data_IF_890797838626
#
_entry.id   IF_890797838626
#
_cell.length_a   1.000
_cell.length_b   1.000
_cell.length_c   1.000
_cell.angle_alpha   90.00
_cell.angle_beta   90.00
_cell.angle_gamma   90.00
#
_symmetry.space_group_name_H-M   'P 1'
#
loop_
_entity.id
_entity.type
_entity.pdbx_description
1 polymer ?
#
# COMPACT_ATOMS: atom_id res chain seq x y z
N UNK A 1 26.29 -3.82 2.29
CA UNK A 1 24.90 -3.31 2.59
C UNK A 1 23.46 -3.90 3.81
N UNK A 2 23.24 -3.14 4.35
CA UNK A 2 22.64 -3.01 5.37
C UNK A 2 21.23 -3.61 4.96
N UNK A 3 20.90 -4.42 4.19
CA UNK A 3 19.48 -4.46 3.19
C UNK A 3 18.24 -5.23 3.94
N UNK A 4 17.03 -4.98 4.09
CA UNK A 4 15.40 -5.34 5.06
C UNK A 4 15.60 -6.64 4.96
N UNK A 5 15.32 -7.41 6.04
CA UNK A 5 15.24 -8.78 6.37
C UNK A 5 14.37 -9.51 5.54
N UNK A 6 15.05 -10.79 4.69
CA UNK A 6 14.13 -11.70 3.56
C UNK A 6 12.82 -11.80 3.83
N UNK A 7 12.46 -11.71 5.18
CA UNK A 7 10.55 -11.53 5.75
C UNK A 7 10.02 -10.77 5.46
N UNK A 8 10.87 -9.43 5.33
CA UNK A 8 10.10 -8.35 5.26
C UNK A 8 9.45 -8.55 3.10
N UNK A 9 10.62 -9.01 2.66
CA UNK A 9 10.72 -8.70 1.40
C UNK A 9 9.64 -10.09 0.79
N UNK A 10 9.55 -11.10 1.40
CA UNK A 10 8.26 -12.34 1.16
C UNK A 10 7.05 -11.75 1.65
N UNK A 11 6.86 -10.89 2.64
CA UNK A 11 6.06 -10.52 3.35
C UNK A 11 4.92 -9.54 2.35
N UNK A 12 6.20 -8.43 1.18
CA UNK A 12 5.28 -7.52 0.91
C UNK A 12 5.34 -8.00 -0.51
N UNK A 13 5.68 -9.32 -1.03
CA UNK A 13 5.42 -10.05 -2.13
C UNK A 13 4.04 -10.93 -2.05
N UNK A 14 3.73 -11.76 -0.77
CA UNK A 14 2.54 -12.58 -1.10
C UNK A 14 1.67 -10.91 -0.36
N UNK A 15 1.72 -9.80 -0.06
CA UNK A 15 0.44 -8.75 0.39
C UNK A 15 0.47 -7.77 -1.24
N UNK A 16 1.20 -8.42 -1.96
CA UNK A 16 1.41 -7.29 -3.24
C UNK A 16 1.35 -6.04 -2.85
N UNK A 17 2.23 -5.54 -2.16
CA UNK A 17 2.84 -4.02 -1.87
C UNK A 17 4.08 -3.60 -2.72
N UNK A 18 3.68 -2.28 -3.13
CA UNK A 18 4.62 -1.96 -3.55
C UNK A 18 5.61 -0.42 -3.00
N UNK A 19 6.55 0.02 -3.05
CA UNK A 19 6.56 0.87 -2.47
C UNK A 19 6.66 2.34 -3.75
N UNK A 20 5.85 3.16 -3.60
CA UNK A 20 5.32 3.91 -4.88
C UNK A 20 6.10 4.38 -5.44
N UNK A 21 6.95 5.29 -4.23
CA UNK A 21 7.58 6.12 -4.52
C UNK A 21 8.83 5.99 -5.43
N UNK A 22 9.02 4.77 -5.60
CA UNK A 22 10.12 4.00 -5.90
C UNK A 22 9.71 3.39 -7.57
N UNK A 23 8.62 2.93 -7.62
CA UNK A 23 7.62 2.63 -8.38
C UNK A 23 7.89 3.66 -9.70
N UNK A 24 7.33 5.37 -9.08
CA UNK A 24 7.21 6.38 -10.05
C UNK A 24 8.43 6.88 -10.10
N UNK A 25 9.57 6.95 -9.22
CA UNK A 25 10.68 7.54 -9.23
C UNK A 25 11.92 6.80 -9.41
N UNK A 26 12.34 5.95 -10.42
CA UNK A 26 13.13 4.30 -10.97
C UNK A 26 14.65 5.28 -10.83
N UNK A 27 14.82 6.04 -11.78
CA UNK A 27 15.74 6.88 -11.77
C UNK A 27 16.04 7.84 -10.90
N UNK A 28 15.13 8.31 -9.81
CA UNK A 28 15.63 9.49 -9.15
C UNK A 28 16.03 9.17 -7.87
N UNK A 29 17.26 10.30 -7.75
CA UNK A 29 18.46 10.35 -6.53
C UNK A 29 17.77 11.28 -5.10
N UNK A 30 16.31 10.90 -4.83
CA UNK A 30 16.00 11.56 -3.84
C UNK A 30 16.36 11.31 -2.32
N UNK A 31 16.14 11.46 -0.91
CA UNK A 31 16.43 10.92 0.34
C UNK A 31 16.40 11.77 1.20
N UNK A 32 15.25 11.10 2.29
CA UNK A 32 14.49 11.94 3.34
C UNK A 32 15.10 11.42 4.48
N UNK A 33 16.72 11.37 4.83
CA UNK A 33 17.13 11.61 6.04
C UNK A 33 19.04 12.11 5.29
N UNK A 34 19.53 12.93 6.44
CA UNK A 34 20.87 13.39 6.07
C UNK A 34 21.69 13.06 7.57
N UNK A 35 22.59 11.85 7.32
CA UNK A 35 23.18 11.58 8.58
C UNK A 35 24.52 12.35 9.07
N UNK A 36 25.01 13.24 9.73
CA UNK A 36 25.88 13.83 9.72
C UNK A 36 26.87 13.12 10.27
N UNK A 37 27.09 11.95 11.17
CA UNK A 37 27.82 11.26 11.49
C UNK A 37 28.86 10.05 10.42
N UNK A 38 27.63 10.02 9.19
CA UNK A 38 28.21 9.04 8.16
C UNK A 38 28.69 9.97 6.95
N UNK A 39 28.22 11.54 7.15
CA UNK A 39 28.26 12.09 6.03
C UNK A 39 27.64 12.06 5.11
N UNK A 40 26.30 11.20 4.93
CA UNK A 40 25.96 10.12 3.97
C UNK A 40 24.59 10.20 3.90
N UNK A 41 23.17 10.21 2.50
CA UNK A 41 22.21 10.63 2.02
C UNK A 41 21.58 9.64 2.83
N UNK A 42 20.69 9.12 3.09
CA UNK A 42 19.66 7.68 2.96
C UNK A 42 17.96 8.12 2.75
N UNK A 43 17.60 7.23 2.12
CA UNK A 43 16.12 7.22 2.05
C UNK A 43 15.13 6.45 2.77
N UNK A 44 14.90 6.64 4.13
CA UNK A 44 14.90 5.32 4.92
C UNK A 44 13.42 5.62 5.50
N UNK A 45 12.83 6.52 4.44
CA UNK A 45 11.41 6.52 5.17
C UNK A 45 10.89 6.11 3.84
N UNK A 46 9.53 5.38 4.07
CA UNK A 46 9.10 5.07 2.35
C UNK A 46 7.17 4.70 2.65
N UNK A 47 6.56 4.79 1.42
CA UNK A 47 5.45 4.75 1.35
C UNK A 47 5.04 3.45 0.41
N UNK A 48 4.74 2.18 1.32
CA UNK A 48 4.19 1.18 0.82
C UNK A 48 2.70 0.71 0.70
N UNK A 49 1.87 0.68 -1.26
CA UNK A 49 0.56 0.48 -1.05
C UNK A 49 0.70 -0.97 -1.76
N UNK A 50 -0.71 -1.22 -2.30
CA UNK A 50 -1.10 -2.07 -2.45
C UNK A 50 -0.98 -1.99 -4.33
N UNK A 51 -0.72 -2.65 -5.07
CA UNK A 51 -0.92 -2.15 -6.48
C UNK A 51 -1.96 -1.98 -7.37
N UNK A 52 -3.16 -2.22 -6.26
CA UNK A 52 -4.41 -1.71 -6.92
C UNK A 52 -4.75 -0.33 -6.61
N UNK A 53 -3.82 0.24 -5.56
CA UNK A 53 -3.99 1.76 -5.64
C UNK A 53 -3.27 2.40 -6.19
N UNK A 54 -2.03 2.12 -6.42
CA UNK A 54 -1.35 2.55 -7.55
C UNK A 54 -2.31 3.57 -8.90
N UNK A 55 -3.26 2.82 -8.80
CA UNK A 55 -3.89 3.81 -10.17
C UNK A 55 -4.81 5.17 -9.53
N UNK A 56 -5.08 5.22 -8.36
CA UNK A 56 -5.64 5.99 -7.54
C UNK A 56 -4.76 7.16 -7.12
N UNK A 57 -3.32 7.24 -7.07
CA UNK A 57 -2.32 7.67 -6.69
C UNK A 57 -1.98 9.44 -7.74
N UNK A 58 -1.95 10.05 -7.86
CA UNK A 58 -1.94 11.26 -8.68
C UNK A 58 -0.45 11.59 -8.83
N UNK A 59 -0.06 11.91 -7.86
CA UNK A 59 1.37 12.30 -7.62
C UNK A 59 2.39 12.03 -6.06
N UNK A 60 3.98 12.03 -6.12
CA UNK A 60 4.44 11.40 -4.80
C UNK A 60 6.15 12.20 -4.74
N UNK A 61 6.26 12.92 -4.68
CA UNK A 61 7.15 13.41 -4.15
C UNK A 61 8.45 13.75 -2.36
N UNK A 62 9.50 13.79 -2.66
CA UNK A 62 10.22 14.12 -1.01
C UNK A 62 10.14 15.66 -1.22
N UNK A 63 9.59 16.25 -0.34
CA UNK A 63 9.79 17.39 -0.34
C UNK A 63 10.91 17.65 0.30
N UNK A 64 11.44 19.43 0.47
CA UNK A 64 12.12 19.68 1.71
C UNK A 64 12.31 19.97 2.80
N UNK A 65 12.95 19.78 4.07
CA UNK A 65 12.25 19.88 5.31
C UNK A 65 13.04 20.67 6.04
N UNK A 66 13.04 22.20 6.38
CA UNK A 66 13.74 23.22 6.63
C UNK A 66 13.55 22.87 8.48
N UNK A 67 12.52 22.03 9.01
CA UNK A 67 12.53 22.25 10.28
C UNK A 67 12.84 20.72 11.09
N UNK A 68 12.49 19.69 10.13
CA UNK A 68 13.05 18.53 10.47
C UNK A 68 14.42 17.84 10.15
N UNK A 69 15.31 17.23 10.42
CA UNK A 69 15.91 15.93 10.13
C UNK A 69 15.34 15.14 8.98
N UNK A 70 14.37 15.23 8.97
CA UNK A 70 13.75 14.30 7.79
C UNK A 70 13.35 15.18 6.74
N UNK A 71 13.04 14.98 5.58
CA UNK A 71 12.71 15.32 4.40
C UNK A 71 10.86 14.79 4.23
N UNK A 72 9.71 15.32 3.92
CA UNK A 72 8.55 14.95 4.03
C UNK A 72 8.11 14.23 3.36
N UNK A 73 7.51 13.01 3.25
CA UNK A 73 6.86 12.85 1.61
C UNK A 73 5.24 12.88 1.88
N UNK A 74 5.23 13.50 0.45
CA UNK A 74 3.85 14.37 -0.03
C UNK A 74 3.08 13.02 -1.03
N UNK A 75 1.88 12.82 -0.96
CA UNK A 75 1.08 11.71 -1.77
C UNK A 75 -0.29 12.60 -1.76
N UNK A 76 -0.84 13.02 -3.18
CA UNK A 76 -1.71 13.03 -3.83
C UNK A 76 -2.54 12.10 -4.16
N UNK A 77 -3.84 11.92 -3.59
CA UNK A 77 -4.36 10.92 -3.79
C UNK A 77 -5.59 11.23 -4.27
N UNK A 78 -6.40 10.83 -5.45
CA UNK A 78 -7.96 10.68 -5.76
C UNK A 78 -8.85 10.28 -4.96
N UNK A 79 -8.21 9.75 -3.82
CA UNK A 79 -9.35 8.71 -2.84
C UNK A 79 -9.71 7.46 -3.85
N UNK A 80 -10.75 6.59 -2.47
CA UNK A 80 -10.88 5.34 -3.53
C UNK A 80 -12.99 5.64 -3.98
N UNK A 81 -13.44 5.40 -4.56
CA UNK A 81 -14.61 4.94 -4.51
C UNK A 81 -15.31 4.43 -3.39
N UNK A 82 -15.80 4.56 -2.32
CA UNK A 82 -16.34 3.76 -1.37
C UNK A 82 -17.10 2.48 -1.96
N UNK A 83 -16.06 1.24 -1.64
CA UNK A 83 -16.43 0.61 -1.77
C UNK A 83 -17.98 -0.29 -0.81
N UNK A 84 -18.79 -0.29 -1.52
CA UNK A 84 -19.99 -1.01 -0.67
C UNK A 84 -19.87 -2.02 0.17
N UNK A 85 -19.69 -2.18 1.85
CA UNK A 85 -19.45 -3.66 1.86
C UNK A 85 -20.24 -4.56 1.46
N UNK A 86 -20.08 -5.57 0.99
CA UNK A 86 -21.05 -6.86 0.62
C UNK A 86 -22.13 -7.21 1.58
N UNK A 87 -22.84 -7.04 1.49
CA UNK A 87 -24.21 -7.27 2.57
C UNK A 87 -24.63 -8.70 1.87
N UNK A 88 -24.68 -9.72 2.73
CA UNK A 88 -25.36 -10.86 2.19
C UNK A 88 -27.24 -10.04 2.03
N UNK A 89 -27.91 -10.57 0.88
CA UNK A 89 -29.30 -10.70 0.07
C UNK A 89 -30.15 -11.27 0.79
N UNK A 90 -30.86 -11.07 2.29
CA UNK A 90 -31.45 -11.66 2.77
C UNK A 90 -32.54 -12.40 2.21
N UNK A 91 -33.05 -11.70 0.73
CA UNK A 91 -34.31 -12.62 0.20
C UNK A 91 -33.51 -13.54 -0.26
N UNK A 92 -32.54 -13.94 -0.80
CA UNK A 92 -31.61 -15.41 -1.46
C UNK A 92 -31.74 -16.51 -0.14
N UNK A 93 -31.79 -16.28 0.94
CA UNK A 93 -31.92 -17.14 2.43
C UNK A 93 -33.21 -17.49 1.98
N UNK A 94 -34.36 -16.57 1.31
CA UNK A 94 -35.70 -17.22 1.37
C UNK A 94 -35.94 -18.19 0.52
N UNK A 95 -35.54 -17.95 -0.49
CA UNK A 95 -35.53 -19.02 -1.73
C UNK A 95 -35.19 -19.61 -1.61
N UNK A 96 -36.97 -21.04 -1.92
CA UNK A 96 -36.90 -22.76 -1.82
C UNK A 96 -36.02 -22.95 -2.36
N UNK A 97 -35.15 -22.89 -3.44
CA UNK A 97 -34.14 -23.22 -4.34
C UNK A 97 -32.91 -22.94 -3.30
N UNK A 98 -32.80 -22.37 -2.97
CA UNK A 98 -31.56 -22.12 -2.12
C UNK A 98 -31.58 -22.87 -1.03
N UNK A 99 -32.77 -23.23 -0.16
CA UNK A 99 -32.54 -23.57 0.88
C UNK A 99 -32.53 -25.55 0.72
N UNK A 100 -33.06 -25.93 0.06
CA UNK A 100 -32.84 -27.49 -0.56
C UNK A 100 -31.73 -27.62 -1.36
N UNK A 101 -30.84 -26.45 -1.60
CA UNK A 101 -29.21 -26.60 -1.99
C UNK A 101 -28.65 -26.84 -0.09
N UNK A 102 -28.44 -25.89 0.36
CA UNK A 102 -28.22 -25.71 1.80
C UNK A 102 -28.55 -26.72 2.37
N UNK A 103 -29.46 -27.32 2.76
CA UNK A 103 -30.12 -28.74 2.97
C UNK A 103 -29.26 -30.03 2.84
N UNK A 104 -29.20 -30.11 1.13
CA UNK A 104 -28.54 -31.22 0.71
C UNK A 104 -26.83 -30.95 0.95
N UNK A 105 -26.15 -29.62 1.20
CA UNK A 105 -24.70 -29.57 1.68
C UNK A 105 -24.38 -30.09 3.04
N UNK A 106 -25.56 -29.87 3.72
CA UNK A 106 -25.68 -30.26 5.06
C UNK A 106 -25.76 -31.70 5.78
N UNK A 107 -26.10 -31.96 4.95
CA UNK A 107 -26.49 -33.78 4.86
C UNK A 107 -25.28 -34.65 3.94
#
# INVERSE_FOLDING_TARGET
RKILPKSFFQMTEELNLKDIWRERNMNEKQYTFYSNRHASWSRIDMVWTSVELLINIQDIEIGTSTWADHNPIMVVWKGQRKRFRWTLNNRILKEEEFKAKIEKELT
#
